data_IF_677662979748
#
_entry.id   IF_677662979748
#
_cell.length_a   1.000
_cell.length_b   1.000
_cell.length_c   1.000
_cell.angle_alpha   90.00
_cell.angle_beta   90.00
_cell.angle_gamma   90.00
#
_symmetry.space_group_name_H-M   'P 1'
#
loop_
_entity.id
_entity.type
_entity.pdbx_description
1 polymer ?
#
# COMPACT_ATOMS: atom_id res chain seq x y z
N UNK A 1 4.34 15.35 11.55
CA UNK A 1 2.69 16.24 12.00
C UNK A 1 2.23 14.81 12.57
N UNK A 2 2.05 15.51 14.01
CA UNK A 2 1.98 14.22 15.15
C UNK A 2 0.35 14.00 15.12
N UNK A 3 -0.56 15.14 14.76
CA UNK A 3 -1.46 14.72 14.65
C UNK A 3 -2.30 14.28 13.20
N UNK A 4 -1.51 14.42 12.15
CA UNK A 4 -2.19 13.62 10.77
C UNK A 4 -2.69 12.14 10.64
N UNK A 5 -4.07 11.82 10.49
CA UNK A 5 -4.91 10.60 10.84
C UNK A 5 -4.95 10.14 8.96
N UNK A 6 -5.33 11.26 8.07
CA UNK A 6 -5.64 11.37 6.75
C UNK A 6 -4.46 11.42 5.92
N UNK A 7 -4.10 11.25 5.07
CA UNK A 7 -3.12 11.40 3.71
C UNK A 7 -3.49 11.12 2.24
N UNK A 8 -3.99 12.53 1.64
CA UNK A 8 -4.41 11.98 0.42
C UNK A 8 -3.14 12.80 -0.90
N UNK A 9 -2.77 11.68 -1.44
CA UNK A 9 -0.97 12.48 -2.56
C UNK A 9 -2.37 11.68 -4.27
N UNK A 10 -1.89 12.86 -4.73
CA UNK A 10 -2.42 12.74 -6.15
C UNK A 10 -1.72 13.19 -7.38
N UNK A 11 -1.49 12.72 -8.58
CA UNK A 11 -0.88 13.39 -9.43
C UNK A 11 0.80 14.03 -9.19
N UNK A 12 1.55 13.11 -8.72
CA UNK A 12 2.93 13.80 -8.19
C UNK A 12 3.87 12.61 -8.80
N UNK A 13 3.88 12.24 -10.02
CA UNK A 13 5.05 11.28 -10.75
C UNK A 13 6.22 11.49 -10.47
N UNK A 14 6.65 12.53 -9.46
CA UNK A 14 8.18 12.48 -9.73
C UNK A 14 8.06 13.02 -7.98
N UNK A 15 7.19 12.56 -7.08
CA UNK A 15 7.03 12.72 -5.57
C UNK A 15 8.17 10.74 -5.10
N UNK A 16 9.60 10.86 -4.53
CA UNK A 16 10.14 10.27 -4.17
C UNK A 16 10.15 9.95 -2.53
N UNK A 17 9.95 10.86 -1.77
CA UNK A 17 10.62 11.13 -0.90
C UNK A 17 9.44 12.10 0.10
N UNK A 18 8.46 11.97 0.60
CA UNK A 18 7.90 12.68 1.48
C UNK A 18 8.29 11.89 2.97
N UNK A 19 9.41 11.15 3.40
CA UNK A 19 10.05 10.27 4.31
C UNK A 19 11.50 10.79 4.59
N UNK A 20 12.08 11.15 4.05
CA UNK A 20 13.74 11.25 3.81
C UNK A 20 14.29 11.37 5.09
N UNK A 21 13.82 11.69 6.12
CA UNK A 21 14.62 11.48 7.61
C UNK A 21 14.12 10.65 8.47
N UNK A 22 14.86 8.94 8.55
CA UNK A 22 14.81 7.95 9.34
C UNK A 22 14.94 7.63 10.40
N UNK A 23 14.76 8.90 11.36
CA UNK A 23 14.53 9.54 12.91
C UNK A 23 13.92 9.80 13.44
N UNK A 24 12.40 10.10 12.68
CA UNK A 24 10.96 10.41 13.06
C UNK A 24 10.09 9.60 12.86
N UNK A 25 9.53 8.52 13.41
CA UNK A 25 8.25 8.50 12.62
C UNK A 25 7.28 9.47 12.82
N UNK A 26 7.37 9.91 11.17
CA UNK A 26 7.28 11.12 11.01
C UNK A 26 5.43 11.25 11.17
N UNK A 27 4.45 10.39 11.06
CA UNK A 27 2.99 10.14 10.87
C UNK A 27 2.86 9.18 11.91
N UNK A 28 2.86 9.52 13.42
CA UNK A 28 2.37 8.56 14.23
C UNK A 28 1.18 8.20 14.69
N UNK A 29 0.11 9.05 13.97
CA UNK A 29 -1.04 8.98 14.11
C UNK A 29 -1.88 8.42 12.45
N UNK A 30 -0.94 8.39 11.79
CA UNK A 30 -1.66 8.32 10.30
C UNK A 30 -2.33 7.28 10.39
N UNK A 31 -3.76 6.81 9.90
CA UNK A 31 -4.77 5.87 9.89
C UNK A 31 -5.14 5.09 8.18
N UNK A 32 -5.40 6.50 7.69
CA UNK A 32 -5.78 6.69 6.18
C UNK A 32 -4.55 7.27 5.23
N UNK A 33 -4.94 6.39 3.69
CA UNK A 33 -3.47 7.04 3.11
C UNK A 33 -4.39 6.11 1.49
N UNK A 34 -4.13 7.34 0.36
CA UNK A 34 -4.60 7.30 -0.75
C UNK A 34 -3.84 8.12 -1.89
N UNK A 35 -3.12 7.27 -2.28
CA UNK A 35 -2.10 7.18 -3.31
C UNK A 35 -2.41 6.88 -4.65
N UNK A 36 -2.68 7.78 -5.32
CA UNK A 36 -3.20 8.50 -7.13
C UNK A 36 -2.34 8.72 -7.54
N UNK A 37 -1.79 8.50 -8.78
CA UNK A 37 -0.69 8.33 -9.68
C UNK A 37 0.88 9.24 -9.44
N UNK A 38 1.25 8.08 -8.50
CA UNK A 38 2.50 8.52 -7.54
C UNK A 38 3.77 7.46 -8.08
N UNK A 39 3.54 7.05 -9.36
CA UNK A 39 4.62 5.97 -10.01
C UNK A 39 6.19 5.77 -8.83
N UNK A 40 6.56 6.75 -8.32
CA UNK A 40 7.88 6.91 -8.12
C UNK A 40 7.85 7.30 -6.36
N UNK A 41 6.68 6.80 -5.55
CA UNK A 41 6.68 7.42 -4.34
C UNK A 41 6.74 6.27 -3.42
N UNK A 42 7.54 6.77 -2.51
CA UNK A 42 8.50 5.02 -1.54
C UNK A 42 7.65 5.20 -0.35
N UNK A 43 7.31 4.37 0.26
CA UNK A 43 6.54 4.50 1.89
C UNK A 43 7.54 3.89 2.62
N UNK A 44 7.73 4.64 3.80
CA UNK A 44 8.36 4.20 4.72
C UNK A 44 7.76 3.29 5.95
N UNK A 45 8.31 2.69 7.16
CA UNK A 45 7.55 2.68 8.14
C UNK A 45 6.55 2.95 8.39
N UNK A 46 4.97 2.77 8.24
CA UNK A 46 3.61 3.80 8.80
C UNK A 46 3.69 3.04 10.08
N UNK A 47 3.72 2.90 11.12
CA UNK A 47 3.08 1.26 12.35
C UNK A 47 1.53 2.12 12.80
N UNK A 48 1.19 3.08 12.34
CA UNK A 48 -0.56 2.92 12.33
C UNK A 48 -1.30 3.04 11.18
N UNK A 49 -1.17 2.86 10.37
CA UNK A 49 -1.89 2.64 8.79
C UNK A 49 -2.55 1.42 8.64
N UNK A 50 -3.69 1.61 8.90
CA UNK A 50 -5.23 0.94 8.83
C UNK A 50 -5.36 0.57 7.48
N UNK A 51 -5.75 1.77 6.65
CA UNK A 51 -6.54 1.82 5.32
C UNK A 51 -5.36 2.18 4.81
N UNK A 52 -5.57 1.80 3.51
CA UNK A 52 -4.75 2.27 2.09
C UNK A 52 -5.33 1.75 1.08
N UNK A 53 -5.65 3.04 0.14
CA UNK A 53 -6.30 2.45 -1.51
C UNK A 53 -4.91 3.70 -2.30
N UNK A 54 -4.28 2.77 -3.70
CA UNK A 54 -3.49 2.99 -4.34
C UNK A 54 -4.28 2.72 -5.50
N UNK A 55 -3.80 3.44 -6.32
CA UNK A 55 -4.87 3.81 -7.61
C UNK A 55 -3.70 4.48 -8.79
N UNK A 56 -3.92 4.10 -9.76
CA UNK A 56 -2.97 4.18 -11.01
C UNK A 56 -1.24 4.14 -11.15
N UNK A 57 -1.20 3.49 -10.05
CA UNK A 57 0.60 3.12 -9.63
C UNK A 57 1.46 2.13 -10.28
N UNK A 58 2.43 1.53 -9.95
CA UNK A 58 3.14 0.28 -10.37
C UNK A 58 3.54 -0.32 -9.48
N UNK A 59 4.18 -1.57 -9.59
CA UNK A 59 4.56 -2.45 -8.77
C UNK A 59 6.01 -1.88 -8.06
N UNK A 60 6.41 -0.80 -8.26
CA UNK A 60 7.77 -0.52 -7.39
C UNK A 60 6.69 0.07 -6.29
N UNK A 61 5.84 1.02 -6.21
CA UNK A 61 5.02 1.19 -5.35
C UNK A 61 4.21 0.03 -4.51
N UNK A 62 3.60 -1.05 -5.17
CA UNK A 62 3.09 -2.35 -4.18
C UNK A 62 4.29 -2.94 -3.06
N UNK A 63 5.62 -2.81 -3.97
CA UNK A 63 6.34 -3.49 -3.09
C UNK A 63 6.52 -2.79 -1.82
N UNK A 64 6.20 -1.27 -1.37
CA UNK A 64 6.38 -1.07 -0.39
C UNK A 64 5.38 -0.95 0.77
N UNK A 65 4.56 -1.76 0.17
CA UNK A 65 3.03 -2.17 1.20
C UNK A 65 4.25 -3.15 2.35
N UNK A 66 5.07 -4.14 1.66
CA UNK A 66 5.47 -5.21 2.53
C UNK A 66 6.06 -4.58 4.24
N UNK A 67 6.29 -3.44 4.39
CA UNK A 67 6.84 -2.38 5.79
C UNK A 67 5.27 -2.51 6.03
N UNK A 68 4.19 -2.37 5.89
CA UNK A 68 2.45 -1.79 6.65
C UNK A 68 2.03 -2.77 7.29
N UNK A 69 2.73 -3.72 8.14
CA UNK A 69 1.95 -4.66 8.59
C UNK A 69 0.86 -4.58 9.83
N UNK A 70 0.81 -3.38 10.20
CA UNK A 70 -0.42 -2.52 10.58
C UNK A 70 -2.09 -2.74 9.94
N UNK A 71 -1.97 -2.87 8.42
CA UNK A 71 -2.74 -2.71 7.54
C UNK A 71 -3.69 -3.89 7.81
N UNK A 72 -4.84 -2.86 7.83
CA UNK A 72 -6.46 -4.03 7.70
C UNK A 72 -7.45 -3.84 6.60
N UNK A 73 -7.16 -2.69 6.04
CA UNK A 73 -7.58 -2.94 4.35
C UNK A 73 -6.65 -2.25 3.55
N UNK A 74 -6.34 -2.92 2.41
CA UNK A 74 -5.90 -2.74 0.72
C UNK A 74 -6.62 -2.35 -0.26
N UNK A 75 -6.82 -1.56 -0.88
CA UNK A 75 -7.42 -1.52 -2.22
C UNK A 75 -6.73 -1.15 -3.07
N UNK A 76 -6.51 -1.73 -4.46
CA UNK A 76 -5.14 -1.61 -5.72
C UNK A 76 -6.28 -1.15 -6.83
N UNK A 77 -6.46 -0.37 -7.21
CA UNK A 77 -7.78 -0.05 -8.36
C UNK A 77 -6.41 0.61 -9.26
N UNK A 78 -6.92 0.02 -10.56
CA UNK A 78 -6.63 0.39 -11.82
C UNK A 78 -5.51 0.87 -11.97
N UNK A 79 -4.40 0.03 -11.93
CA UNK A 79 -3.03 0.04 -11.80
C UNK A 79 -2.92 -1.04 -13.01
N UNK A 80 -2.90 -0.82 -14.39
CA UNK A 80 -3.06 -1.57 -15.33
C UNK A 80 -1.81 -2.32 -16.12
N UNK A 81 -0.93 -1.05 -15.37
CA UNK A 81 0.77 -1.92 -16.11
C UNK A 81 1.68 -2.86 -14.78
N UNK A 82 0.91 -2.98 -13.78
CA UNK A 82 1.05 -4.39 -12.99
C UNK A 82 0.77 -6.16 -13.48
N UNK A 83 1.54 -6.73 -13.30
CA UNK A 83 1.42 -7.67 -14.39
C UNK A 83 1.72 -8.97 -13.16
N UNK A 84 2.30 -8.52 -12.17
CA UNK A 84 2.45 -10.06 -11.02
C UNK A 84 1.95 -8.70 -9.60
N UNK A 85 2.04 -9.59 -8.40
CA UNK A 85 1.60 -8.84 -6.92
C UNK A 85 2.90 -9.76 -6.61
N UNK A 86 3.71 -8.37 -5.67
CA UNK A 86 4.82 -8.85 -5.24
C UNK A 86 4.45 -9.56 -4.19
N UNK A 87 4.55 -11.38 -4.26
CA UNK A 87 4.32 -12.32 -3.27
C UNK A 87 4.82 -12.25 -1.70
N UNK A 88 6.31 -11.52 -1.29
CA UNK A 88 6.98 -11.05 -0.10
C UNK A 88 6.05 -9.62 0.28
N UNK A 89 5.14 -9.42 -0.52
CA UNK A 89 4.44 -8.17 0.29
C UNK A 89 3.51 -8.40 0.90
N UNK A 90 2.59 -9.46 1.38
CA UNK A 90 1.68 -10.24 1.47
C UNK A 90 1.97 -10.77 2.77
N UNK A 91 3.44 -11.12 3.10
CA UNK A 91 3.98 -12.40 3.77
C UNK A 91 3.59 -11.48 5.43
N UNK A 92 3.68 -10.21 5.29
CA UNK A 92 3.88 -9.17 6.88
C UNK A 92 2.60 -8.63 6.77
N UNK A 93 1.44 -8.90 6.00
CA UNK A 93 -0.04 -8.27 6.08
C UNK A 93 -0.72 -9.47 6.89
N UNK A 94 -0.18 -9.62 7.77
CA UNK A 94 -1.02 -11.02 9.25
C UNK A 94 -2.03 -9.99 9.43
N UNK A 95 -2.38 -8.65 9.69
CA UNK A 95 -3.47 -8.06 10.07
C UNK A 95 -4.78 -7.96 8.87
N UNK A 96 -4.07 -8.04 7.74
CA UNK A 96 -4.91 -8.12 6.26
C UNK A 96 -6.77 -8.34 6.70
N UNK A 97 -7.65 -7.89 6.78
CA UNK A 97 -9.27 -8.15 7.26
C UNK A 97 -9.76 -8.11 5.27
N UNK A 98 -9.49 -7.11 4.60
CA UNK A 98 -10.02 -6.54 3.35
C UNK A 98 -8.59 -6.27 2.35
N UNK A 99 -9.02 -7.48 0.77
CA UNK A 99 -8.12 -7.01 0.20
C UNK A 99 -9.03 -6.62 -0.75
N UNK A 100 -9.16 -5.44 -1.67
CA UNK A 100 -9.60 -4.98 -3.10
C UNK A 100 -8.52 -5.17 -4.28
N UNK A 101 -8.82 -5.79 -5.58
CA UNK A 101 -7.73 -5.70 -6.94
C UNK A 101 -8.69 -5.18 -7.71
N UNK A 102 -8.90 -3.96 -8.15
CA UNK A 102 -9.55 -3.98 -8.92
C UNK A 102 -9.20 -3.15 -10.44
N UNK A 103 -9.98 -3.18 -12.00
CA UNK A 103 -9.23 -3.04 -12.56
C UNK A 103 -7.91 -3.32 -13.35
N UNK A 104 -7.37 -3.98 -12.73
CA UNK A 104 -5.87 -4.37 -12.91
C UNK A 104 -5.60 -5.17 -14.25
N UNK A 105 -5.90 -4.76 -15.24
CA UNK A 105 -6.03 -5.90 -16.05
C UNK A 105 -5.11 -6.50 -17.00
N UNK A 106 -3.77 -5.98 -16.67
CA UNK A 106 -2.80 -7.15 -16.86
C UNK A 106 -1.95 -7.90 -15.75
N UNK A 107 -3.01 -7.81 -14.58
CA UNK A 107 -2.60 -9.01 -13.84
C UNK A 107 -3.02 -10.13 -14.36
N UNK A 108 -2.53 -11.27 -14.24
CA UNK A 108 -2.47 -12.61 -14.61
C UNK A 108 -3.26 -13.38 -13.54
N UNK A 109 -2.67 -13.29 -12.48
CA UNK A 109 -2.36 -14.21 -11.24
C UNK A 109 -2.01 -13.78 -10.20
N UNK A 110 -3.21 -14.21 -9.36
CA UNK A 110 -3.18 -13.58 -8.03
C UNK A 110 -2.18 -14.47 -7.18
N UNK A 111 -1.46 -13.43 -6.01
CA UNK A 111 -0.24 -14.37 -5.66
C UNK A 111 -0.32 -15.29 -4.99
N UNK A 112 0.20 -16.47 -4.78
CA UNK A 112 0.29 -17.53 -3.91
C UNK A 112 -0.13 -17.33 -2.37
N UNK A 113 1.32 -16.30 -2.01
CA UNK A 113 0.90 -15.65 -0.71
C UNK A 113 -0.33 -15.17 0.02
N UNK A 114 -1.21 -14.98 -0.77
CA UNK A 114 -2.75 -14.44 -0.31
C UNK A 114 -3.52 -16.03 0.73
N UNK A 115 -2.26 -16.96 0.63
CA UNK A 115 -2.87 -18.23 1.65
C UNK A 115 -2.20 -17.62 3.16
N UNK A 116 -1.43 -16.78 3.37
CA UNK A 116 -0.63 -16.53 4.63
C UNK A 116 -1.45 -15.49 4.92
N UNK A 117 -2.27 -14.61 4.45
CA UNK A 117 -3.30 -13.63 5.15
C UNK A 117 -4.33 -14.27 5.80
N UNK A 118 -3.84 -15.00 6.92
CA UNK A 118 -4.73 -15.49 7.99
C UNK A 118 -5.77 -15.02 8.41
N UNK A 119 -5.68 -13.51 8.51
CA UNK A 119 -7.23 -12.61 9.08
C UNK A 119 -8.00 -12.40 8.15
N UNK A 120 -7.83 -12.42 6.69
CA UNK A 120 -8.28 -11.98 5.41
C UNK A 120 -9.75 -12.66 5.34
N UNK A 121 -10.95 -11.57 5.33
CA UNK A 121 -12.27 -12.15 5.40
C UNK A 121 -12.96 -11.65 4.13
N UNK A 122 -12.48 -10.19 3.45
CA UNK A 122 -13.04 -10.03 1.70
C UNK A 122 -11.61 -9.75 0.79
N UNK A 123 -12.15 -10.65 -0.16
CA UNK A 123 -11.42 -10.18 -1.09
C UNK A 123 -11.91 -10.09 -2.66
#
# INVERSE_FOLDING_TARGET
FPSLEDLFIDELPNLKGLFKDQRTELFPRLRNMSIYDCPKLMLPCLPSLKELTIKRCNEDVLSTISNLSSLISLDVEQNEEVVSFPEEMLRNLTLLESLAIERCTKLKVLPTALANLTSLESL
#
